data_IF_169022650078
#
_entry.id   IF_169022650078
#
_cell.length_a   1.000
_cell.length_b   1.000
_cell.length_c   1.000
_cell.angle_alpha   90.00
_cell.angle_beta   90.00
_cell.angle_gamma   90.00
#
_symmetry.space_group_name_H-M   'P 1'
#
loop_
_entity.id
_entity.type
_entity.pdbx_description
1 polymer ?
#
# COMPACT_ATOMS: atom_id res chain seq x y z
N UNK A 1 -66.75 -2.02 -10.39
CA UNK A 1 -65.81 -2.60 -9.03
C UNK A 1 -64.31 -2.17 -9.70
N UNK A 2 -63.95 -1.31 -8.84
CA UNK A 2 -62.43 -0.05 -8.98
C UNK A 2 -61.24 -1.49 -8.40
N UNK A 3 -60.81 -1.76 -9.51
CA UNK A 3 -59.09 -2.08 -8.85
C UNK A 3 -58.40 -1.16 -8.65
N UNK A 4 -57.92 -1.43 -7.06
CA UNK A 4 -57.09 -0.26 -6.73
C UNK A 4 -56.05 -1.60 -6.80
N UNK A 5 -54.98 -0.77 -7.69
CA UNK A 5 -53.45 -1.09 -7.93
C UNK A 5 -52.30 -0.26 -6.94
N UNK A 6 -52.46 -1.34 -5.72
CA UNK A 6 -51.38 -0.70 -4.67
C UNK A 6 -50.00 -0.62 -5.67
N UNK A 7 -49.18 0.37 -5.54
CA UNK A 7 -47.51 0.63 -5.86
C UNK A 7 -46.68 -0.03 -4.47
N UNK A 8 -46.15 -1.01 -4.75
CA UNK A 8 -45.11 -2.11 -3.63
C UNK A 8 -43.65 -0.86 -3.94
N UNK A 9 -43.51 0.22 -3.13
CA UNK A 9 -42.38 0.80 -2.82
C UNK A 9 -41.37 -0.51 -2.03
N UNK A 10 -40.96 -0.90 -3.29
CA UNK A 10 -39.30 -1.30 -2.80
C UNK A 10 -38.26 -0.40 -2.71
N UNK A 11 -37.96 0.09 -1.12
CA UNK A 11 -37.24 0.27 -0.89
C UNK A 11 -35.85 -0.21 -0.87
N UNK A 12 -34.87 0.36 -1.78
CA UNK A 12 -33.69 -0.21 -2.04
C UNK A 12 -32.69 0.14 -0.47
N UNK A 13 -32.58 -0.70 -0.07
CA UNK A 13 -31.64 -0.37 1.18
C UNK A 13 -30.29 -0.83 0.97
N UNK A 14 -29.69 0.29 -0.02
CA UNK A 14 -28.95 0.64 -0.43
C UNK A 14 -28.01 1.00 1.14
N UNK A 15 -27.20 -0.29 1.90
CA UNK A 15 -26.17 -0.56 2.76
C UNK A 15 -24.55 0.21 1.84
N UNK A 16 -24.74 1.24 1.85
CA UNK A 16 -23.35 2.23 1.80
C UNK A 16 -22.30 2.05 3.54
N UNK A 17 -21.76 0.51 3.27
CA UNK A 17 -21.01 0.50 4.02
C UNK A 17 -20.11 1.71 4.29
N UNK A 18 -19.87 2.41 5.56
CA UNK A 18 -19.42 3.26 5.74
C UNK A 18 -17.61 3.31 5.47
N UNK A 19 -16.94 2.54 4.89
CA UNK A 19 -15.49 2.50 4.84
C UNK A 19 -15.09 3.72 5.87
N UNK A 20 -14.37 3.51 6.71
CA UNK A 20 -13.20 4.64 7.48
C UNK A 20 -12.52 5.00 6.72
N UNK A 21 -12.18 6.16 7.07
CA UNK A 21 -10.90 7.59 6.57
C UNK A 21 -9.68 6.52 6.02
N UNK A 22 -9.36 4.90 6.79
CA UNK A 22 -7.99 4.74 6.49
C UNK A 22 -8.02 3.60 5.83
N UNK A 23 -9.49 3.39 5.49
CA UNK A 23 -9.40 2.24 4.26
C UNK A 23 -9.35 2.93 2.74
N UNK A 24 -9.14 2.08 1.84
CA UNK A 24 -8.48 2.12 0.64
C UNK A 24 -9.57 2.57 -0.35
N UNK A 25 -10.98 1.98 -0.09
CA UNK A 25 -12.50 1.62 -0.73
C UNK A 25 -13.22 2.79 0.11
N UNK A 26 -12.55 3.67 0.93
CA UNK A 26 -12.65 5.38 1.04
C UNK A 26 -12.71 6.01 -0.03
N UNK A 27 -11.71 6.39 -0.72
CA UNK A 27 -11.26 6.91 -1.91
C UNK A 27 -11.39 6.16 -3.18
N UNK A 28 -11.70 5.11 -3.62
CA UNK A 28 -10.84 4.33 -4.65
C UNK A 28 -12.34 3.52 -4.77
N UNK A 29 -13.14 3.21 -5.75
CA UNK A 29 -13.78 1.68 -6.75
C UNK A 29 -12.45 0.66 -6.84
N UNK A 30 -13.20 -0.58 -6.61
CA UNK A 30 -11.80 -1.51 -6.85
C UNK A 30 -11.97 -1.97 -8.14
N UNK A 31 -11.91 -1.47 -9.53
CA UNK A 31 -10.85 -1.06 -10.30
C UNK A 31 -9.96 -0.33 -10.07
N UNK A 32 -10.42 0.74 -9.75
CA UNK A 32 -8.84 1.98 -9.13
C UNK A 32 -7.76 1.54 -8.03
N UNK A 33 -8.46 0.49 -7.31
CA UNK A 33 -7.40 0.16 -6.26
C UNK A 33 -6.86 -0.59 -6.48
N UNK A 34 -7.03 -1.75 -7.33
CA UNK A 34 -6.71 -2.78 -8.58
C UNK A 34 -5.49 -2.25 -9.01
N UNK A 35 -5.80 -0.80 -9.75
CA UNK A 35 -4.87 -0.46 -11.03
C UNK A 35 -3.91 0.65 -9.59
N UNK A 36 -4.12 1.46 -8.74
CA UNK A 36 -3.15 1.83 -7.70
C UNK A 36 -1.91 0.46 -6.68
N UNK A 37 -3.13 -0.33 -6.37
CA UNK A 37 -2.11 -1.45 -6.02
C UNK A 37 -1.44 -2.33 -6.82
N UNK A 38 -1.06 -2.44 -7.76
CA UNK A 38 -0.34 -2.58 -9.04
C UNK A 38 0.98 -1.59 -9.16
N UNK A 39 0.68 -0.31 -8.99
CA UNK A 39 1.25 0.41 -9.16
C UNK A 39 2.61 0.12 -8.60
N UNK A 40 1.94 0.41 -6.89
CA UNK A 40 2.73 0.03 -5.68
C UNK A 40 3.58 -1.43 -6.05
N UNK A 41 2.82 -2.20 -6.47
CA UNK A 41 3.57 -3.31 -6.15
C UNK A 41 4.80 -3.68 -7.72
N UNK A 42 4.74 -2.66 -8.30
CA UNK A 42 5.90 -2.08 -9.54
C UNK A 42 6.72 -1.72 -8.27
N UNK A 43 6.87 -0.71 -7.42
CA UNK A 43 7.41 -0.07 -6.48
C UNK A 43 7.97 -0.60 -5.54
N UNK A 44 7.21 -1.68 -4.94
CA UNK A 44 8.08 -2.53 -3.66
C UNK A 44 7.98 -4.00 -3.99
N UNK A 45 7.50 -4.41 -5.08
CA UNK A 45 8.16 -6.27 -5.21
C UNK A 45 9.73 -6.13 -6.08
N UNK A 46 9.91 -7.60 -6.32
CA UNK A 46 11.08 -7.53 -7.43
C UNK A 46 10.59 -7.00 -8.33
N UNK A 47 11.49 -7.18 -9.51
CA UNK A 47 11.20 -6.36 -11.11
C UNK A 47 10.52 -7.52 -11.27
N UNK A 48 9.53 -7.25 -12.48
CA UNK A 48 9.70 -8.65 -13.25
C UNK A 48 10.50 -8.98 -14.21
N UNK A 49 10.12 -10.10 -14.89
CA UNK A 49 11.53 -11.33 -15.39
C UNK A 49 11.81 -9.88 -16.62
N UNK A 50 12.53 -9.82 -16.95
CA UNK A 50 13.48 -8.88 -17.81
C UNK A 50 13.37 -7.35 -17.67
N UNK A 51 12.92 -6.77 -16.41
CA UNK A 51 12.81 -5.37 -16.26
C UNK A 51 13.95 -5.58 -15.19
N UNK A 52 14.23 -3.82 -15.43
CA UNK A 52 15.34 -3.45 -14.08
C UNK A 52 14.31 -2.08 -13.82
N UNK A 53 15.24 -1.57 -12.92
CA UNK A 53 14.66 -0.25 -11.80
C UNK A 53 14.27 0.67 -13.16
N UNK A 54 14.99 0.75 -14.52
CA UNK A 54 14.98 2.12 -15.33
C UNK A 54 13.10 1.92 -16.36
N UNK A 55 13.52 0.11 -16.07
CA UNK A 55 11.61 -0.14 -17.33
C UNK A 55 10.65 -0.75 -16.78
N UNK A 56 10.63 -0.79 -15.55
CA UNK A 56 9.78 -1.61 -15.08
C UNK A 56 8.24 -1.21 -14.72
N UNK A 57 8.11 0.56 -15.02
CA UNK A 57 7.33 0.52 -15.43
C UNK A 57 6.29 0.40 -16.70
N UNK A 58 7.49 0.00 -17.83
CA UNK A 58 6.42 -0.42 -19.51
C UNK A 58 5.60 -1.01 -19.14
N UNK A 59 4.67 -0.84 -20.14
CA UNK A 59 3.60 -1.60 -20.31
C UNK A 59 3.82 -2.86 -20.33
N UNK A 60 4.76 -3.72 -21.12
CA UNK A 60 5.06 -4.83 -21.14
C UNK A 60 4.76 -5.61 -20.08
N UNK A 61 5.47 -4.96 -19.02
CA UNK A 61 5.68 -5.81 -17.61
C UNK A 61 3.86 -6.21 -16.96
N UNK A 62 3.64 -4.86 -17.38
CA UNK A 62 2.16 -4.76 -16.12
C UNK A 62 1.47 -5.66 -15.58
N UNK A 63 1.34 -7.22 -16.77
CA UNK A 63 0.67 -8.37 -16.55
C UNK A 63 1.45 -9.20 -15.96
N UNK A 64 2.68 -9.39 -15.54
CA UNK A 64 3.10 -9.81 -14.55
C UNK A 64 2.84 -9.27 -13.33
N UNK A 65 3.16 -8.30 -12.92
CA UNK A 65 2.99 -7.14 -11.93
C UNK A 65 1.27 -7.64 -11.39
N UNK A 66 0.31 -7.32 -12.03
CA UNK A 66 -1.33 -7.95 -12.04
C UNK A 66 -1.32 -9.43 -11.46
N UNK A 67 -0.21 -10.22 -11.98
CA UNK A 67 -1.09 -11.92 -11.53
C UNK A 67 -0.19 -11.40 -10.04
N UNK A 68 0.30 -10.77 -9.25
CA UNK A 68 0.67 -10.77 -7.73
C UNK A 68 -0.31 -10.18 -7.30
N UNK A 69 -0.98 -9.19 -7.69
CA UNK A 69 -2.51 -8.67 -6.90
C UNK A 69 -2.59 -9.77 -5.47
N UNK A 70 -3.43 -10.57 -5.71
CA UNK A 70 -3.58 -11.18 -4.92
C UNK A 70 -3.26 -11.38 -3.69
N UNK A 71 -1.41 -11.64 -3.82
CA UNK A 71 -0.72 -12.01 -2.79
C UNK A 71 -0.25 -10.11 -1.77
N UNK A 72 -0.94 -9.02 -2.25
CA UNK A 72 -0.64 -7.54 -1.55
C UNK A 72 -1.96 -7.20 -1.09
N UNK A 73 -1.98 -6.27 -0.19
CA UNK A 73 -3.07 -5.76 -0.18
C UNK A 73 -2.81 -4.25 0.73
N UNK A 74 -3.39 -3.72 0.96
CA UNK A 74 -3.31 -2.55 1.75
C UNK A 74 -3.81 -2.83 2.57
N UNK A 75 -3.36 -2.68 4.02
CA UNK A 75 -4.10 -3.04 5.45
C UNK A 75 -4.63 -1.52 5.79
N UNK A 76 -3.72 -0.14 5.47
CA UNK A 76 -4.08 0.95 5.66
C UNK A 76 -4.16 1.81 4.70
N UNK A 77 -5.01 2.98 3.92
CA UNK A 77 -4.67 3.54 3.26
C UNK A 77 -5.04 4.99 3.67
N UNK A 78 -4.24 6.35 4.33
CA UNK A 78 -5.35 7.53 4.29
C UNK A 78 -4.41 8.48 3.39
N UNK A 79 -5.26 9.51 3.06
CA UNK A 79 -5.32 11.03 2.78
C UNK A 79 -5.55 11.83 2.86
N UNK A 80 -4.25 12.90 3.17
CA UNK A 80 -3.94 14.32 3.92
C UNK A 80 -4.34 15.15 3.46
N UNK A 81 -4.73 16.21 3.08
CA UNK A 81 -5.34 17.63 3.18
C UNK A 81 -4.74 18.26 1.87
N UNK A 82 -3.05 17.86 2.07
CA UNK A 82 -2.16 18.09 1.00
C UNK A 82 -2.01 17.35 0.47
N UNK A 83 -3.42 16.55 0.28
CA UNK A 83 -3.52 15.21 -1.49
C UNK A 83 -1.54 14.42 -1.07
N UNK A 84 -1.05 14.38 -0.35
CA UNK A 84 -0.37 13.02 0.00
C UNK A 84 -1.20 11.92 1.11
N UNK A 85 -0.87 10.65 0.61
CA UNK A 85 -1.32 9.28 0.52
C UNK A 85 -0.25 8.63 2.02
N UNK A 86 -0.51 8.40 3.05
CA UNK A 86 -0.05 7.68 3.81
C UNK A 86 -0.31 6.13 3.43
N UNK A 87 0.16 4.75 3.70
CA UNK A 87 0.14 3.85 3.41
C UNK A 87 0.72 2.74 4.34
N UNK A 88 -0.11 1.84 4.92
CA UNK A 88 0.56 0.63 5.15
C UNK A 88 0.46 -0.83 4.40
N UNK A 89 1.05 -1.14 3.63
CA UNK A 89 1.06 -2.33 2.59
C UNK A 89 1.36 -4.25 3.21
N UNK A 90 0.25 -4.52 3.07
CA UNK A 90 0.72 -6.26 3.23
C UNK A 90 1.39 -6.78 2.28
N UNK A 91 2.79 -7.54 2.35
CA UNK A 91 3.24 -8.45 1.09
C UNK A 91 3.53 -9.44 1.45
N UNK A 92 4.09 -10.57 0.31
CA UNK A 92 4.65 -12.05 1.04
C UNK A 92 5.67 -11.44 1.27
N UNK A 93 6.48 -12.71 1.79
CA UNK A 93 7.95 -12.48 2.28
C UNK A 93 8.48 -13.86 1.02
N UNK A 94 8.60 -13.95 0.17
CA UNK A 94 9.93 -14.68 -0.91
C UNK A 94 8.26 -15.55 -1.11
N UNK A 95 8.76 -16.82 -0.93
CA UNK A 95 7.94 -18.05 -1.07
C UNK A 95 7.24 -18.97 -0.21
N UNK A 96 7.52 -18.02 1.01
CA UNK A 96 6.43 -17.74 2.46
C UNK A 96 5.14 -17.13 2.40
N UNK A 97 3.90 -18.24 2.28
CA UNK A 97 2.53 -17.68 2.12
C UNK A 97 1.87 -17.27 3.73
N UNK A 98 3.06 -18.03 4.66
CA UNK A 98 2.28 -17.76 6.34
C UNK A 98 3.34 -16.19 6.77
N UNK A 99 4.22 -15.69 6.20
CA UNK A 99 4.98 -14.89 6.30
C UNK A 99 4.98 -13.73 5.85
N UNK A 100 4.88 -12.68 5.89
CA UNK A 100 4.54 -11.07 5.98
C UNK A 100 5.34 -9.84 5.42
N UNK A 101 5.30 -9.44 5.34
CA UNK A 101 5.97 -7.94 5.58
C UNK A 101 5.19 -6.27 5.31
N UNK A 102 4.68 -5.94 6.59
CA UNK A 102 4.60 -4.30 6.44
C UNK A 102 5.95 -3.32 6.02
N UNK A 103 4.95 -2.71 4.96
CA UNK A 103 5.79 -1.75 4.30
C UNK A 103 4.74 -0.60 4.40
N UNK A 104 5.07 0.56 5.50
CA UNK A 104 5.12 1.85 5.78
C UNK A 104 5.24 2.73 5.33
N UNK A 105 4.67 3.75 4.62
CA UNK A 105 5.22 4.74 2.89
C UNK A 105 4.31 5.69 2.95
N UNK A 106 4.95 6.47 1.74
CA UNK A 106 4.10 7.76 2.05
C UNK A 106 4.20 7.81 0.09
N UNK A 107 3.04 8.30 -0.38
CA UNK A 107 2.94 9.10 -2.04
C UNK A 107 2.06 10.28 -1.98
N UNK A 108 2.64 10.71 -3.73
CA UNK A 108 1.80 11.42 -4.00
C UNK A 108 0.60 11.13 -5.20
N UNK A 109 -0.27 11.35 -5.61
CA UNK A 109 -0.65 10.71 -7.13
C UNK A 109 -0.23 12.10 -8.14
N UNK A 110 0.46 11.77 -9.48
CA UNK A 110 0.60 12.09 -10.67
C UNK A 110 -1.35 12.61 -10.90
N UNK A 111 -1.10 13.48 -11.50
CA UNK A 111 -2.12 14.53 -11.31
C UNK A 111 -3.06 13.91 -12.54
N UNK A 112 -4.73 13.48 -12.26
CA UNK A 112 -5.14 12.67 -13.21
C UNK A 112 -4.77 11.16 -13.71
N UNK A 113 -4.22 10.61 -12.53
CA UNK A 113 -3.63 9.16 -12.48
C UNK A 113 -3.31 8.85 -11.30
N UNK A 114 -3.71 7.07 -11.34
CA UNK A 114 -3.68 6.54 -10.15
C UNK A 114 -2.13 6.09 -9.99
N UNK A 115 -0.71 6.60 -10.62
CA UNK A 115 0.53 6.46 -10.98
C UNK A 115 0.98 7.18 -9.52
N UNK A 116 1.64 6.17 -8.29
CA UNK A 116 2.78 7.38 -7.41
C UNK A 116 3.89 8.25 -7.96
N UNK A 117 3.86 9.21 -7.26
CA UNK A 117 4.91 9.97 -7.65
C UNK A 117 5.51 10.57 -5.95
N UNK A 118 7.12 10.80 -5.93
CA UNK A 118 7.40 11.02 -4.58
C UNK A 118 6.81 9.62 -3.76
N UNK A 119 6.84 8.31 -4.38
CA UNK A 119 6.92 7.11 -3.52
C UNK A 119 7.89 7.17 -2.69
N UNK A 120 7.66 6.53 -1.25
CA UNK A 120 9.05 6.24 -0.03
C UNK A 120 8.30 5.23 0.37
N UNK A 121 9.05 4.00 0.55
CA UNK A 121 8.99 3.46 1.89
C UNK A 121 9.79 3.99 2.92
N UNK A 122 9.19 4.34 4.24
CA UNK A 122 9.79 4.84 5.42
C UNK A 122 10.05 4.02 6.13
N UNK A 123 9.41 2.59 6.03
CA UNK A 123 9.83 1.84 7.43
C UNK A 123 9.28 0.34 6.51
N UNK A 124 9.86 -0.78 6.50
CA UNK A 124 9.51 -2.38 6.47
C UNK A 124 9.65 -2.95 7.50
N UNK A 125 8.40 -3.80 8.13
CA UNK A 125 8.63 -4.50 9.22
C UNK A 125 9.27 -5.50 9.11
N UNK A 126 9.66 -6.22 10.48
CA UNK A 126 10.06 -8.04 10.20
C UNK A 126 8.77 -8.86 9.92
N UNK A 127 9.71 -10.17 9.15
CA UNK A 127 8.79 -11.07 9.05
C UNK A 127 7.59 -11.29 9.84
N UNK A 128 6.24 -11.55 9.88
CA UNK A 128 5.31 -11.60 10.93
C UNK A 128 4.29 -12.68 10.06
N UNK A 129 3.41 -13.07 11.23
CA UNK A 129 1.96 -13.08 10.85
C UNK A 129 0.91 -12.54 9.94
N UNK A 130 0.33 -12.52 9.05
CA UNK A 130 -0.66 -10.98 8.98
C UNK A 130 -0.76 -10.29 9.96
N UNK A 131 -1.13 -11.10 11.11
CA UNK A 131 -1.77 -10.35 12.42
C UNK A 131 -1.23 -9.40 12.73
N UNK A 132 0.07 -9.84 13.36
CA UNK A 132 1.29 -9.36 13.69
C UNK A 132 1.79 -8.12 12.77
N UNK A 133 1.58 -8.45 11.09
CA UNK A 133 2.06 -6.86 10.29
C UNK A 133 0.95 -5.66 10.42
N UNK A 134 -0.64 -6.49 10.72
CA UNK A 134 -1.72 -5.19 10.66
C UNK A 134 -1.02 -4.86 12.24
N UNK A 135 -0.95 -4.98 13.31
CA UNK A 135 -1.06 -5.06 14.56
C UNK A 135 -0.03 -3.82 14.61
N UNK A 136 1.58 -4.60 14.26
CA UNK A 136 3.08 -3.76 14.70
C UNK A 136 2.63 -2.03 13.23
N UNK A 137 2.60 -2.96 12.23
CA UNK A 137 2.37 -2.09 10.80
C UNK A 137 1.25 -0.52 11.06
N UNK A 138 0.07 -0.81 11.97
CA UNK A 138 -0.75 -0.01 12.08
C UNK A 138 -0.06 1.25 13.26
N UNK A 139 0.78 0.65 14.12
CA UNK A 139 1.18 1.59 15.24
C UNK A 139 2.50 2.28 14.40
N UNK A 140 2.78 1.86 13.52
CA UNK A 140 4.12 2.81 12.72
C UNK A 140 3.66 3.28 11.58
N UNK A 141 2.34 3.07 11.37
CA UNK A 141 1.44 3.87 10.07
C UNK A 141 0.63 4.92 10.91
N UNK A 142 0.42 4.98 12.24
CA UNK A 142 -0.15 6.07 12.79
C UNK A 142 0.73 7.07 13.67
N UNK A 143 1.82 6.61 14.07
CA UNK A 143 2.90 7.25 14.45
C UNK A 143 3.52 8.28 12.93
N UNK A 144 3.66 7.46 12.20
CA UNK A 144 4.27 8.58 10.78
C UNK A 144 3.27 9.97 10.62
N UNK A 145 2.21 9.23 10.67
CA UNK A 145 0.59 9.92 9.87
C UNK A 145 0.78 11.65 10.78
N UNK A 146 0.95 11.03 12.74
CA UNK A 146 1.43 11.81 13.77
C UNK A 146 2.25 13.40 14.10
N UNK A 147 3.66 12.27 13.26
CA UNK A 147 4.76 12.99 14.00
C UNK A 147 5.60 13.52 12.17
N UNK A 148 5.20 13.06 11.49
CA UNK A 148 5.67 13.52 9.88
C UNK A 148 6.82 12.26 9.56
N UNK A 149 7.20 11.46 10.68
CA UNK A 149 8.75 10.89 10.52
C UNK A 149 8.86 9.50 11.39
N UNK A 150 9.49 8.81 11.65
CA UNK A 150 9.94 7.41 12.90
C UNK A 150 10.88 7.49 13.01
N UNK A 151 12.04 8.32 13.14
CA UNK A 151 13.27 8.25 13.93
C UNK A 151 12.91 7.59 15.28
N UNK A 152 12.48 7.94 15.99
CA UNK A 152 11.96 7.45 17.47
C UNK A 152 12.16 5.66 17.14
N UNK A 153 11.75 5.52 16.59
CA UNK A 153 11.06 3.99 16.20
C UNK A 153 12.42 2.73 15.61
N UNK A 154 13.32 3.47 15.12
CA UNK A 154 14.18 2.90 14.41
C UNK A 154 15.32 2.07 14.80
N UNK A 155 15.19 2.04 16.01
CA UNK A 155 15.69 1.30 16.92
C UNK A 155 14.92 0.37 17.75
N UNK A 156 13.84 0.13 17.49
CA UNK A 156 12.62 -0.89 17.56
C UNK A 156 12.74 -1.90 16.92
N UNK A 157 13.88 -2.46 17.16
CA UNK A 157 13.89 -3.96 15.92
C UNK A 157 12.71 -4.98 15.55
N UNK A 158 12.06 -5.45 17.28
CA UNK A 158 10.88 -6.02 17.01
C UNK A 158 9.83 -5.18 15.93
N UNK A 159 9.61 -4.04 15.50
CA UNK A 159 8.82 -3.64 14.96
C UNK A 159 9.63 -2.58 13.26
N UNK A 160 10.52 -2.43 13.32
CA UNK A 160 11.15 -2.11 12.25
C UNK A 160 12.52 -3.07 12.10
N UNK A 161 12.27 -3.09 10.67
CA UNK A 161 13.50 -4.23 9.94
C UNK A 161 14.53 -2.97 9.18
N UNK A 162 13.96 -2.32 8.45
CA UNK A 162 14.59 -1.39 7.32
C UNK A 162 13.59 -0.50 7.44
N UNK A 163 14.40 0.85 7.39
CA UNK A 163 16.05 0.91 7.35
C UNK A 163 16.71 0.23 8.75
N UNK A 164 18.55 0.27 8.39
CA UNK A 164 19.36 -0.28 9.09
C UNK A 164 20.34 0.38 9.24
N UNK A 165 21.60 -0.19 10.10
CA UNK A 165 22.98 0.83 9.99
C UNK A 165 23.68 0.45 8.11
N UNK A 166 22.78 -0.56 7.41
CA UNK A 166 23.43 -0.76 6.03
C UNK A 166 22.77 -0.94 4.60
N UNK A 167 21.02 -0.14 5.13
CA UNK A 167 20.42 -0.03 4.28
C UNK A 167 18.99 0.82 4.32
N UNK A 168 19.37 2.15 3.37
CA UNK A 168 18.93 3.06 2.89
C UNK A 168 17.56 2.71 1.84
N UNK A 169 16.23 3.89 2.02
CA UNK A 169 15.60 4.11 0.83
C UNK A 169 16.35 4.98 -0.20
N UNK A 170 16.48 4.50 -0.77
CA UNK A 170 16.64 6.03 -1.83
C UNK A 170 15.58 6.13 -2.77
N UNK A 171 14.73 7.50 -2.46
CA UNK A 171 13.58 7.58 -3.06
C UNK A 171 14.07 8.76 -4.61
N UNK A 172 15.11 8.38 -5.11
CA UNK A 172 15.64 8.86 -6.69
C UNK A 172 15.32 7.47 -7.57
N UNK A 173 15.94 6.32 -7.31
CA UNK A 173 15.41 5.13 -7.44
C UNK A 173 14.63 4.85 -7.33
N UNK A 174 13.55 5.12 -6.36
CA UNK A 174 12.37 4.06 -5.36
C UNK A 174 13.14 2.67 -5.17
N UNK A 175 13.86 2.60 -4.42
CA UNK A 175 14.74 1.14 -3.91
C UNK A 175 15.30 1.43 -2.72
N UNK A 176 15.23 0.11 -2.02
CA UNK A 176 16.32 0.27 -1.06
C UNK A 176 18.09 0.47 -1.46
N UNK A 177 18.73 1.07 -1.12
CA UNK A 177 19.66 0.25 -1.17
C UNK A 177 21.13 0.38 -0.66
N UNK A 178 22.29 -0.40 -0.55
CA UNK A 178 23.62 -0.47 0.24
C UNK A 178 24.16 1.13 0.65
N UNK A 179 24.01 1.14 1.93
CA UNK A 179 24.52 2.46 2.71
C UNK A 179 26.19 2.43 2.74
N UNK A 180 26.72 1.24 2.07
CA UNK A 180 28.10 0.72 2.68
C UNK A 180 28.81 1.02 1.09
N UNK A 181 28.23 1.68 0.44
CA UNK A 181 28.48 2.25 -0.70
C UNK A 181 29.26 1.20 -1.72
N UNK A 182 28.87 0.22 -2.10
CA UNK A 182 29.68 -0.80 -2.95
C UNK A 182 29.11 -0.54 -4.30
#
# INVERSE_FOLDING_TARGET
MKKILAPIIISLFIFSACHSKDEAEYYFSDAERDTLLTNVITFVSENATYANLDNRFQKKFRAEYVSRLPLYHFVKLTKMENGEFYFLLSRPVANLNSLRRGVVGRFTLNKGSLMPAHFEEVVNTPHFSEELVVERGTFLFQELIKKGNLDEYLTMKHYVEWPDKYLKYDIKKNTWVSSLGL
#
